data_IF_971246644243
#
_entry.id   IF_971246644243
#
_cell.length_a   1.000
_cell.length_b   1.000
_cell.length_c   1.000
_cell.angle_alpha   90.00
_cell.angle_beta   90.00
_cell.angle_gamma   90.00
#
_symmetry.space_group_name_H-M   'P 1'
#
loop_
_entity.id
_entity.type
_entity.pdbx_description
1 polymer ?
#
# COMPACT_ATOMS: atom_id res chain seq x y z
N UNK A 1 13.26 -25.34 -3.59
CA UNK A 1 12.69 -25.67 -4.97
C UNK A 1 12.15 -24.12 -5.37
N UNK A 2 12.49 -23.67 -5.96
CA UNK A 2 12.46 -21.72 -6.01
C UNK A 2 11.80 -21.68 -6.97
N UNK A 3 10.39 -21.96 -6.83
CA UNK A 3 9.05 -21.78 -8.02
C UNK A 3 9.48 -20.44 -8.80
N UNK A 4 10.22 -20.81 -9.97
CA UNK A 4 9.89 -19.98 -11.13
C UNK A 4 8.85 -19.08 -11.22
N UNK A 5 8.32 -18.12 -11.11
CA UNK A 5 6.97 -17.39 -11.23
C UNK A 5 6.85 -17.13 -12.44
N UNK A 6 5.51 -18.39 -12.96
CA UNK A 6 5.45 -17.82 -14.61
C UNK A 6 5.21 -16.36 -14.81
N UNK A 7 5.11 -16.36 -16.01
CA UNK A 7 5.37 -15.11 -16.93
C UNK A 7 3.58 -14.63 -16.61
N UNK A 8 2.26 -16.00 -16.65
CA UNK A 8 0.83 -15.82 -16.38
C UNK A 8 0.65 -15.65 -14.93
N UNK A 9 1.68 -15.51 -14.27
CA UNK A 9 1.21 -14.85 -12.77
C UNK A 9 0.92 -13.56 -12.53
N UNK A 10 1.14 -12.50 -13.30
CA UNK A 10 0.26 -11.25 -13.53
C UNK A 10 -1.19 -11.75 -13.28
N UNK A 11 -1.51 -12.20 -14.30
CA UNK A 11 -3.06 -12.35 -14.80
C UNK A 11 -4.10 -13.49 -13.75
N UNK A 12 -3.18 -13.75 -12.81
CA UNK A 12 -3.79 -14.84 -11.46
C UNK A 12 -3.45 -13.10 -10.42
N UNK A 13 -2.73 -12.58 -10.33
CA UNK A 13 -2.66 -11.67 -9.16
C UNK A 13 -4.29 -11.05 -9.28
N UNK A 14 -5.00 -10.83 -8.26
CA UNK A 14 -6.21 -10.36 -7.65
C UNK A 14 -5.82 -9.14 -6.39
N UNK A 15 -6.63 -8.12 -7.14
CA UNK A 15 -6.80 -7.20 -5.98
C UNK A 15 -7.47 -7.38 -4.27
N UNK A 16 -7.19 -7.00 -3.25
CA UNK A 16 -8.13 -6.51 -2.23
C UNK A 16 -7.96 -5.79 -1.36
N UNK A 17 -8.58 -5.15 -0.71
CA UNK A 17 -8.32 -4.30 0.61
C UNK A 17 -8.04 -5.53 2.12
N UNK A 18 -7.15 -5.10 2.47
CA UNK A 18 -6.32 -5.62 4.22
C UNK A 18 -7.86 -5.71 4.78
N UNK A 19 -7.31 -6.93 5.55
CA UNK A 19 -8.63 -7.32 6.87
C UNK A 19 -8.37 -7.02 7.95
N UNK A 20 -8.81 -7.33 8.78
CA UNK A 20 -8.44 -7.84 10.11
C UNK A 20 -7.57 -9.03 9.94
N UNK A 21 -8.10 -10.24 9.53
CA UNK A 21 -7.42 -11.82 9.53
C UNK A 21 -6.11 -11.31 9.22
N UNK A 22 -5.58 -10.27 7.60
CA UNK A 22 -4.33 -10.38 7.58
C UNK A 22 -3.39 -9.48 8.46
N UNK A 23 -3.49 -9.57 9.84
CA UNK A 23 -2.48 -8.59 10.45
C UNK A 23 -1.19 -9.49 10.85
N UNK A 24 -1.20 -10.57 10.88
CA UNK A 24 -0.20 -11.66 11.02
C UNK A 24 0.82 -12.25 9.81
N UNK A 25 -0.39 -11.64 8.71
CA UNK A 25 0.37 -12.17 7.30
C UNK A 25 1.26 -10.77 6.87
N UNK A 26 0.86 -10.17 7.22
CA UNK A 26 1.15 -8.16 7.22
C UNK A 26 2.26 -8.20 7.37
N UNK A 27 2.52 -8.13 8.96
CA UNK A 27 3.21 -8.25 10.21
C UNK A 27 4.67 -9.11 9.43
N UNK A 28 4.45 -10.43 8.99
CA UNK A 28 5.81 -11.02 8.52
C UNK A 28 6.50 -10.86 7.39
N UNK A 29 5.56 -9.92 6.38
CA UNK A 29 5.57 -9.53 5.04
C UNK A 29 6.81 -7.95 5.90
N UNK A 30 6.11 -6.94 6.41
CA UNK A 30 7.08 -5.85 6.76
C UNK A 30 8.08 -6.35 7.44
N UNK A 31 8.57 -7.27 8.18
CA UNK A 31 9.50 -7.69 8.80
C UNK A 31 10.38 -8.02 7.64
N UNK A 32 10.28 -8.76 6.35
CA UNK A 32 11.08 -9.02 5.85
C UNK A 32 11.62 -8.03 4.56
N UNK A 33 10.66 -7.23 4.13
CA UNK A 33 10.38 -5.96 3.31
C UNK A 33 11.23 -4.68 4.06
N UNK A 34 11.07 -4.21 5.22
CA UNK A 34 11.72 -2.78 5.93
C UNK A 34 12.38 -3.42 7.20
N UNK A 35 13.49 -2.85 7.54
CA UNK A 35 14.62 -2.79 8.50
C UNK A 35 13.83 -1.95 9.75
N UNK A 36 12.64 -2.20 9.70
CA UNK A 36 11.87 -1.27 11.03
C UNK A 36 11.04 -1.95 11.06
N UNK A 37 10.63 -2.05 12.28
CA UNK A 37 9.54 -2.49 13.25
C UNK A 37 8.52 -1.64 13.56
N UNK A 38 7.30 -1.86 12.91
CA UNK A 38 6.11 -0.81 13.54
C UNK A 38 5.76 -1.56 14.97
N UNK A 39 4.72 -0.64 15.37
CA UNK A 39 3.84 -1.00 16.70
C UNK A 39 2.87 -2.04 15.93
N UNK A 40 2.40 -2.61 17.08
CA UNK A 40 1.00 -3.82 16.80
C UNK A 40 0.41 -2.57 16.88
N UNK A 41 -0.01 -1.61 17.32
CA UNK A 41 -1.45 -0.77 17.05
C UNK A 41 -1.48 0.13 15.59
N UNK A 42 -0.21 -0.07 14.83
CA UNK A 42 -0.14 0.23 13.43
C UNK A 42 -0.87 -0.97 12.45
N UNK A 43 -0.40 -2.31 12.67
CA UNK A 43 -0.93 -3.17 11.99
C UNK A 43 -2.13 -3.06 12.04
N UNK A 44 -2.81 -2.94 12.90
CA UNK A 44 -4.98 -3.11 13.39
C UNK A 44 -5.14 -1.60 12.84
N UNK A 45 -4.45 -0.95 12.59
CA UNK A 45 -5.08 0.70 12.19
C UNK A 45 -5.01 0.15 10.57
N UNK A 46 -3.80 -0.28 9.93
CA UNK A 46 -3.88 -0.21 8.36
C UNK A 46 -4.77 -1.31 8.13
N UNK A 47 -5.21 -2.09 8.84
CA UNK A 47 -6.08 -3.66 8.23
C UNK A 47 -7.81 -3.43 9.09
N UNK A 48 -8.07 -2.43 9.80
CA UNK A 48 -9.17 -2.44 10.10
C UNK A 48 -10.07 -0.73 9.91
N UNK A 49 -8.82 0.28 9.59
CA UNK A 49 -9.37 1.58 9.70
C UNK A 49 -9.65 2.24 8.02
N UNK A 50 -11.07 2.38 7.81
CA UNK A 50 -11.40 2.80 7.03
C UNK A 50 -10.58 4.26 6.22
N UNK A 51 -9.61 5.02 7.25
CA UNK A 51 -9.18 6.47 7.02
C UNK A 51 -8.11 5.58 5.81
N UNK A 52 -7.19 4.22 5.97
CA UNK A 52 -6.02 3.94 5.42
C UNK A 52 -7.24 3.41 3.45
N UNK A 53 -6.36 3.62 2.72
CA UNK A 53 -6.54 3.32 1.61
C UNK A 53 -5.29 2.11 1.47
N UNK A 54 -6.05 0.56 2.20
CA UNK A 54 -4.99 -0.46 2.28
C UNK A 54 -5.16 -1.46 1.51
N UNK A 55 -4.42 -1.57 0.22
CA UNK A 55 -4.64 -2.74 -0.69
C UNK A 55 -3.40 -3.78 -0.53
N UNK A 56 -3.87 -5.20 -0.75
CA UNK A 56 -2.68 -6.35 -0.86
C UNK A 56 -3.10 -6.93 -2.81
N UNK A 57 -2.00 -7.29 -3.26
CA UNK A 57 -1.96 -7.54 -4.03
C UNK A 57 -1.88 -9.58 -3.52
N UNK A 58 -3.12 -9.96 -3.90
CA UNK A 58 -2.83 -11.63 -3.58
C UNK A 58 -2.54 -12.33 -4.94
N UNK A 59 -1.87 -13.58 -5.05
CA UNK A 59 -1.34 -14.48 -6.07
C UNK A 59 -1.77 -15.95 -5.13
N UNK A 60 -2.75 -16.81 -6.34
CA UNK A 60 -3.24 -17.74 -5.12
C UNK A 60 -3.55 -17.74 -4.15
N UNK A 61 -4.31 -16.55 -3.60
CA UNK A 61 -4.64 -16.58 -1.94
C UNK A 61 -3.89 -16.07 -1.55
N UNK A 62 -2.16 -16.34 -1.53
CA UNK A 62 -1.32 -15.43 -0.61
C UNK A 62 -1.16 -14.02 -1.14
N UNK A 63 -0.59 -13.47 -0.20
CA UNK A 63 -0.40 -11.79 -0.22
C UNK A 63 0.97 -11.84 -0.50
N UNK A 64 0.94 -11.22 -1.69
CA UNK A 64 2.45 -11.02 -2.50
C UNK A 64 3.29 -9.61 -2.47
N UNK A 65 1.92 -8.29 -2.23
CA UNK A 65 2.27 -7.22 -2.26
C UNK A 65 1.29 -6.95 -1.64
N UNK A 66 1.41 -5.26 -1.00
CA UNK A 66 0.97 -4.50 -0.48
C UNK A 66 1.03 -2.95 -0.83
N UNK A 67 0.22 -2.14 -0.79
CA UNK A 67 0.30 -0.35 -0.57
C UNK A 67 -1.09 0.08 0.42
N UNK A 68 -0.26 1.09 1.74
CA UNK A 68 -1.44 1.41 2.29
C UNK A 68 -0.67 2.87 2.47
N UNK A 69 -1.69 3.69 1.95
CA UNK A 69 -1.97 5.29 1.47
C UNK A 69 -2.91 5.55 2.68
N UNK A 70 -2.81 7.19 3.35
CA UNK A 70 -3.44 7.67 3.93
C UNK A 70 -3.75 9.00 3.40
N UNK A 71 -4.97 9.37 2.63
CA UNK A 71 -5.54 10.57 2.21
C UNK A 71 -5.71 11.56 3.50
N UNK A 72 -5.32 12.34 3.33
CA UNK A 72 -5.47 13.77 4.18
C UNK A 72 -5.20 14.98 3.62
N UNK A 73 -5.92 16.14 4.52
CA UNK A 73 -5.58 17.39 3.72
C UNK A 73 -4.18 18.02 3.86
N UNK A 74 -3.60 18.90 2.58
CA UNK A 74 -2.17 19.50 2.94
C UNK A 74 -1.75 19.97 4.30
N UNK A 75 -2.48 20.52 4.99
CA UNK A 75 -2.62 21.12 6.42
C UNK A 75 -1.90 19.83 7.35
N UNK A 76 -2.60 19.03 6.71
CA UNK A 76 -1.68 17.67 8.01
C UNK A 76 -0.79 16.90 7.76
N UNK A 77 0.32 17.10 6.25
CA UNK A 77 1.38 17.04 6.01
C UNK A 77 2.51 17.66 7.43
N UNK A 78 2.92 16.68 7.87
CA UNK A 78 4.43 17.02 8.62
C UNK A 78 5.18 17.77 8.01
N UNK A 79 5.72 19.09 9.43
CA UNK A 79 6.19 20.28 8.69
C UNK A 79 7.40 19.72 8.07
N UNK A 80 8.30 18.91 8.07
CA UNK A 80 9.08 18.36 7.17
C UNK A 80 9.34 18.60 5.47
N UNK A 81 8.09 17.99 5.48
CA UNK A 81 7.31 17.92 4.07
C UNK A 81 6.31 18.79 3.44
N UNK A 82 6.30 20.22 4.44
CA UNK A 82 5.37 21.24 4.05
C UNK A 82 5.36 21.78 2.49
N UNK A 83 6.78 21.42 1.92
CA UNK A 83 7.18 22.42 0.59
C UNK A 83 6.93 21.54 -0.62
N UNK A 84 6.37 20.28 -0.43
CA UNK A 84 5.95 19.05 -1.45
C UNK A 84 5.00 19.65 -2.31
N UNK A 85 3.90 20.83 -1.83
CA UNK A 85 3.20 21.42 -2.43
C UNK A 85 3.38 22.57 -2.24
N UNK A 86 3.19 23.47 -3.37
CA UNK A 86 3.25 25.33 -3.83
C UNK A 86 2.02 25.73 -2.53
N UNK A 87 2.22 26.99 -2.02
CA UNK A 87 1.50 27.37 -1.12
C UNK A 87 0.45 27.93 -2.10
N UNK A 88 0.20 28.16 -3.41
CA UNK A 88 -0.80 28.46 -4.18
C UNK A 88 -1.74 27.01 -4.33
N UNK A 89 -1.34 26.21 -3.42
CA UNK A 89 -2.86 25.13 -3.90
C UNK A 89 -3.73 25.28 -2.86
N UNK A 90 -5.08 25.29 -3.20
CA UNK A 90 -6.08 25.36 -1.83
C UNK A 90 -5.72 24.88 -0.42
N UNK A 91 -6.12 25.36 0.71
CA UNK A 91 -6.36 24.86 1.71
C UNK A 91 -6.88 23.21 1.42
N UNK A 92 -7.43 23.20 0.86
CA UNK A 92 -8.95 22.00 0.73
C UNK A 92 -7.78 20.86 0.15
N UNK A 93 -6.64 21.29 -0.84
CA UNK A 93 -6.00 20.21 -1.55
C UNK A 93 -5.22 19.08 -0.78
N UNK A 94 -6.24 18.14 -0.81
CA UNK A 94 -5.88 16.34 -0.59
C UNK A 94 -4.50 16.16 -1.09
N UNK A 95 -3.62 15.00 -0.29
CA UNK A 95 -2.63 14.89 -0.62
C UNK A 95 -3.12 12.79 -0.11
N UNK A 96 -2.11 12.22 -1.28
CA UNK A 96 -2.02 10.56 -0.59
C UNK A 96 -0.70 10.13 -0.05
N UNK A 97 -0.41 10.49 1.21
CA UNK A 97 0.74 10.06 1.84
C UNK A 97 0.95 8.63 1.70
N UNK A 98 1.83 7.93 1.38
CA UNK A 98 1.96 6.37 1.14
C UNK A 98 3.05 6.10 2.06
N UNK A 99 2.55 5.14 3.43
CA UNK A 99 2.81 5.00 4.43
C UNK A 99 3.68 3.42 4.60
N UNK A 100 3.46 2.54 3.33
CA UNK A 100 4.16 1.13 2.91
C UNK A 100 3.87 1.21 1.46
N UNK A 101 4.67 0.52 0.72
CA UNK A 101 4.67 -0.49 -0.54
C UNK A 101 5.61 -1.40 -0.62
N UNK A 102 5.04 -2.27 -0.65
CA UNK A 102 5.84 -3.61 -0.14
C UNK A 102 5.68 -5.14 -1.47
N UNK A 103 6.60 -5.73 -2.16
CA UNK A 103 6.51 -6.86 -2.58
C UNK A 103 7.51 -8.20 -2.52
N UNK A 104 6.44 -9.01 -2.67
CA UNK A 104 7.83 -9.81 -1.97
C UNK A 104 8.75 -10.21 -2.99
N UNK A 105 10.12 -10.70 -3.02
CA UNK A 105 11.35 -10.27 -3.89
C UNK A 105 11.16 -10.99 -4.93
N UNK A 106 10.07 -12.70 -4.94
CA UNK A 106 10.07 -12.96 -6.06
C UNK A 106 9.43 -12.60 -7.22
N UNK A 107 8.01 -11.80 -6.81
CA UNK A 107 7.39 -11.30 -7.52
C UNK A 107 8.10 -9.67 -7.78
N UNK A 108 9.28 -9.12 -7.64
CA UNK A 108 10.05 -7.90 -7.85
C UNK A 108 10.42 -8.11 -9.11
N UNK A 109 10.82 -7.16 -9.78
CA UNK A 109 10.92 -7.25 -11.56
C UNK A 109 9.86 -7.83 -12.49
N UNK A 110 8.72 -8.53 -12.27
CA UNK A 110 7.95 -9.11 -12.56
C UNK A 110 6.64 -7.81 -13.40
N UNK A 111 6.54 -6.61 -13.03
CA UNK A 111 5.64 -5.49 -13.31
C UNK A 111 4.50 -5.34 -12.40
N UNK A 112 4.45 -5.78 -11.06
CA UNK A 112 3.17 -5.47 -10.36
C UNK A 112 3.44 -4.08 -10.37
N UNK A 113 3.62 -3.18 -11.37
CA UNK A 113 3.32 -2.15 -11.43
C UNK A 113 1.17 -1.57 -11.64
N UNK A 114 0.30 -2.49 -12.06
CA UNK A 114 -0.49 -1.94 -11.62
C UNK A 114 -1.18 -1.52 -10.37
N UNK A 115 -0.36 -1.58 -9.14
CA UNK A 115 -0.21 -0.99 -7.77
C UNK A 115 -0.20 0.10 -7.77
N UNK A 116 0.73 0.51 -8.60
CA UNK A 116 0.95 2.16 -8.98
C UNK A 116 -0.47 2.78 -9.80
N UNK A 117 -0.54 2.05 -11.04
CA UNK A 117 -1.73 2.95 -11.89
C UNK A 117 -2.91 2.76 -11.20
N UNK A 118 -3.24 1.60 -10.49
CA UNK A 118 -4.71 2.04 -9.63
C UNK A 118 -5.09 3.06 -8.64
N UNK A 119 -3.66 3.62 -8.23
CA UNK A 119 -3.56 4.65 -7.53
C UNK A 119 -4.02 6.17 -8.48
N UNK A 120 -3.94 5.82 -9.58
CA UNK A 120 -4.01 7.24 -10.68
C UNK A 120 -5.33 7.28 -11.14
N UNK A 121 -6.54 5.76 -10.61
CA UNK A 121 -7.73 6.08 -11.65
C UNK A 121 -8.96 5.24 -9.94
N UNK A 122 -8.36 6.03 -9.28
CA UNK A 122 -9.63 5.98 -7.86
C UNK A 122 -10.66 7.20 -8.45
N UNK A 123 -11.74 6.80 -8.73
CA UNK A 123 -12.94 7.97 -9.01
C UNK A 123 -12.96 8.57 -8.17
N UNK A 124 -13.00 10.30 -8.29
CA UNK A 124 -14.07 10.63 -7.46
C UNK A 124 -15.77 10.14 -7.16
N UNK A 125 -15.93 9.83 -6.17
CA UNK A 125 -17.08 9.15 -5.53
C UNK A 125 -17.48 10.47 -5.61
N UNK A 126 -18.71 11.23 -6.26
CA UNK A 126 -19.68 11.94 -6.08
C UNK A 126 -20.81 10.92 -5.52
#
# INVERSE_FOLDING_TARGET
>A
MTEVVPSSALSEVSLRLLCHDDIDTVKNLCGDWFPIEYPDSWYRDITSNKKFFSLAATYRGAIVGMIVAEIKNRTKIHKEDGDILASSFSVDTQVAYILSLGVVKEFRKHGIGPLQSHLSTCPHHQ
#
